data_IF_069947816141
#
_entry.id   IF_069947816141
#
_cell.length_a   1.000
_cell.length_b   1.000
_cell.length_c   1.000
_cell.angle_alpha   90.00
_cell.angle_beta   90.00
_cell.angle_gamma   90.00
#
_symmetry.space_group_name_H-M   'P 1'
#
loop_
_entity.id
_entity.type
_entity.pdbx_description
1 polymer ?
#
# COMPACT_ATOMS: atom_id res chain seq x y z
N UNK A 1 46.91 16.12 -29.04
CA UNK A 1 45.47 16.36 -28.69
C UNK A 1 44.84 16.86 -29.13
N UNK A 2 43.60 16.38 -30.26
CA UNK A 2 42.67 16.98 -30.67
C UNK A 2 41.51 17.40 -29.90
N UNK A 3 41.23 18.98 -29.84
CA UNK A 3 39.85 19.41 -28.97
C UNK A 3 38.68 19.09 -28.96
N UNK A 4 38.47 18.12 -28.27
CA UNK A 4 36.69 17.91 -28.70
C UNK A 4 35.85 19.16 -28.60
N UNK A 5 35.07 19.60 -29.93
CA UNK A 5 33.83 20.88 -29.68
C UNK A 5 33.75 20.93 -28.20
N UNK A 6 33.01 21.73 -27.35
CA UNK A 6 32.28 21.59 -26.13
C UNK A 6 30.89 21.69 -26.61
N UNK A 7 30.27 21.41 -28.22
CA UNK A 7 28.73 21.50 -28.29
C UNK A 7 28.40 20.07 -28.03
N UNK A 8 29.49 19.24 -27.72
CA UNK A 8 28.79 17.77 -28.06
C UNK A 8 28.53 17.53 -26.03
N UNK A 9 28.89 17.80 -25.31
CA UNK A 9 28.33 18.09 -24.19
C UNK A 9 27.07 18.57 -23.65
N UNK A 10 26.23 19.28 -24.14
CA UNK A 10 24.75 19.80 -24.35
C UNK A 10 23.87 19.51 -25.24
N UNK A 11 23.74 18.40 -25.85
CA UNK A 11 23.50 17.50 -26.09
C UNK A 11 21.63 17.38 -25.32
N UNK A 12 20.82 17.64 -24.77
CA UNK A 12 19.81 17.51 -23.86
C UNK A 12 19.53 15.75 -24.03
N UNK A 13 19.37 15.22 -22.77
CA UNK A 13 19.32 13.72 -22.92
C UNK A 13 18.09 13.46 -23.53
N UNK A 14 17.99 13.65 -24.55
CA UNK A 14 16.81 13.32 -25.78
C UNK A 14 16.01 12.19 -25.36
N UNK A 15 14.76 11.64 -25.24
CA UNK A 15 13.89 10.63 -25.22
C UNK A 15 14.66 9.79 -25.61
N UNK A 16 15.47 9.10 -24.74
CA UNK A 16 15.54 7.51 -25.19
C UNK A 16 13.76 7.01 -24.84
N UNK A 17 13.52 6.25 -25.85
CA UNK A 17 12.32 6.27 -26.87
C UNK A 17 11.20 5.67 -25.56
N UNK A 18 10.33 6.67 -24.77
CA UNK A 18 9.32 5.90 -23.95
C UNK A 18 8.56 5.03 -25.04
N UNK A 19 8.71 3.66 -24.90
CA UNK A 19 7.95 2.85 -25.46
C UNK A 19 6.36 3.16 -25.61
N UNK A 20 5.61 3.38 -27.00
CA UNK A 20 4.84 4.05 -26.97
C UNK A 20 3.50 2.99 -26.36
N UNK A 21 3.30 3.29 -24.62
CA UNK A 21 2.57 2.36 -23.84
C UNK A 21 0.87 2.91 -24.83
N UNK A 22 0.53 1.55 -25.13
CA UNK A 22 -0.91 1.61 -25.36
C UNK A 22 -1.74 2.25 -24.32
N UNK A 23 -2.89 3.00 -24.42
CA UNK A 23 -4.04 3.66 -23.71
C UNK A 23 -4.22 2.85 -21.85
N UNK A 24 -4.50 1.47 -22.68
CA UNK A 24 -4.63 0.34 -21.47
C UNK A 24 -3.60 0.30 -20.37
N UNK A 25 -2.29 0.42 -20.46
CA UNK A 25 -1.47 0.50 -20.21
C UNK A 25 -1.04 2.04 -18.99
N UNK A 26 -1.10 2.83 -19.71
CA UNK A 26 -1.54 4.12 -19.22
C UNK A 26 -2.46 4.54 -18.44
N UNK A 27 -3.63 4.18 -18.40
CA UNK A 27 -4.79 4.33 -17.27
C UNK A 27 -4.48 2.83 -16.48
N UNK A 28 -4.01 1.68 -16.58
CA UNK A 28 -3.03 0.89 -16.09
C UNK A 28 -2.18 1.22 -14.45
N UNK A 29 -1.20 1.89 -15.06
CA UNK A 29 -0.29 2.91 -14.24
C UNK A 29 -0.88 3.97 -13.70
N UNK A 30 -1.94 4.92 -13.87
CA UNK A 30 -2.81 5.80 -13.54
C UNK A 30 -3.42 5.24 -12.31
N UNK A 31 -4.28 4.25 -12.56
CA UNK A 31 -4.41 3.64 -11.17
C UNK A 31 -4.06 2.96 -10.64
N UNK A 32 -3.03 2.46 -10.81
CA UNK A 32 -1.85 1.47 -10.06
C UNK A 32 -2.06 0.11 -10.12
N UNK A 33 -3.09 -0.28 -10.79
CA UNK A 33 -3.71 -1.10 -10.98
C UNK A 33 -3.34 -2.95 -10.16
N UNK A 34 -1.97 -2.99 -9.71
CA UNK A 34 -1.80 -3.85 -9.26
C UNK A 34 -2.12 -3.47 -7.77
N UNK A 35 -1.57 -2.25 -7.06
CA UNK A 35 -1.65 -1.97 -5.72
C UNK A 35 -3.33 -2.01 -5.34
N UNK A 36 -4.05 -1.65 -6.14
CA UNK A 36 -5.48 -1.28 -6.28
C UNK A 36 -5.85 -2.89 -6.31
N UNK A 37 -5.35 -3.59 -6.73
CA UNK A 37 -6.04 -4.93 -6.76
C UNK A 37 -5.82 -5.83 -4.97
N UNK A 38 -4.48 -5.36 -4.68
CA UNK A 38 -4.12 -5.73 -3.26
C UNK A 38 -5.20 -5.05 -2.47
N UNK A 39 -5.44 -3.81 -2.89
CA UNK A 39 -6.63 -3.29 -1.68
C UNK A 39 -7.09 -4.13 -1.87
N UNK A 40 -8.36 -4.51 -3.32
CA UNK A 40 -9.37 -4.96 -3.08
C UNK A 40 -9.56 -6.55 -2.28
N UNK A 41 -8.61 -7.06 -2.69
CA UNK A 41 -8.58 -8.62 -1.93
C UNK A 41 -8.24 -8.15 -0.26
N UNK A 42 -7.79 -7.24 0.21
CA UNK A 42 -7.90 -7.01 1.21
C UNK A 42 -9.40 -6.61 2.28
N UNK A 43 -9.95 -5.82 1.09
CA UNK A 43 -11.56 -5.34 1.30
C UNK A 43 -11.96 -6.63 1.62
N UNK A 44 -11.92 -7.25 0.30
CA UNK A 44 -12.56 -8.94 0.02
C UNK A 44 -12.87 -9.77 1.29
N UNK A 45 -11.35 -9.42 1.80
CA UNK A 45 -11.08 -10.85 2.89
C UNK A 45 -11.78 -10.19 4.23
N UNK A 46 -11.74 -8.80 4.84
CA UNK A 46 -12.21 -8.06 5.37
C UNK A 46 -13.73 -8.48 5.16
N UNK A 47 -14.25 -7.74 3.89
CA UNK A 47 -15.81 -8.31 4.45
C UNK A 47 -16.46 -9.66 4.38
N UNK A 48 -15.56 -10.84 3.66
CA UNK A 48 -15.91 -12.55 4.13
C UNK A 48 -15.79 -12.68 5.49
N UNK A 49 -15.03 -12.41 5.95
CA UNK A 49 -15.17 -12.78 7.55
C UNK A 49 -15.62 -11.77 8.37
N UNK A 50 -16.38 -10.49 8.03
CA UNK A 50 -17.35 -9.77 8.60
C UNK A 50 -18.87 -10.32 8.49
N UNK A 51 -18.98 -11.10 7.40
CA UNK A 51 -20.00 -11.23 6.97
C UNK A 51 -20.37 -13.00 7.74
N UNK A 52 -22.28 -12.66 7.57
CA UNK A 52 -22.77 -14.16 8.46
C UNK A 52 -23.77 -14.50 7.88
N UNK A 53 -23.94 -15.60 7.88
CA UNK A 53 -25.12 -16.59 7.02
C UNK A 53 -24.87 -16.55 5.51
N UNK A 54 -26.16 -16.75 4.95
CA UNK A 54 -26.07 -17.11 3.46
C UNK A 54 -25.08 -15.54 2.48
N UNK A 55 -24.24 -15.84 1.73
CA UNK A 55 -23.42 -14.83 1.15
C UNK A 55 -24.00 -13.58 -0.03
N UNK A 56 -23.93 -12.19 0.74
CA UNK A 56 -24.57 -11.41 -0.35
C UNK A 56 -23.60 -10.49 -1.75
N UNK A 57 -23.79 -12.10 -2.44
CA UNK A 57 -22.54 -11.36 -3.73
C UNK A 57 -22.89 -9.96 -4.34
N UNK A 58 -24.14 -9.67 -4.11
CA UNK A 58 -24.67 -8.50 -4.88
C UNK A 58 -23.88 -7.07 -3.55
N UNK A 59 -23.87 -6.65 -3.01
CA UNK A 59 -23.57 -6.04 -2.09
C UNK A 59 -22.02 -6.32 -1.63
N UNK A 60 -21.48 -7.20 -1.73
CA UNK A 60 -20.09 -7.87 -2.05
C UNK A 60 -19.17 -6.93 -3.69
N UNK A 61 -20.10 -7.08 -4.77
CA UNK A 61 -19.55 -6.70 -6.34
C UNK A 61 -19.55 -5.31 -5.71
N UNK A 62 -20.89 -5.12 -5.38
CA UNK A 62 -21.09 -3.13 -5.12
C UNK A 62 -19.94 -2.25 -4.15
N UNK A 63 -19.68 -3.55 -3.15
CA UNK A 63 -18.28 -2.23 -1.88
C UNK A 63 -17.54 -2.84 -3.01
N UNK A 64 -17.13 -3.49 -3.55
CA UNK A 64 -15.80 -3.84 -4.14
C UNK A 64 -15.60 -2.78 -5.63
N UNK A 65 -16.27 -2.69 -6.62
CA UNK A 65 -16.83 -1.68 -7.47
C UNK A 65 -16.41 -0.14 -6.98
N UNK A 66 -17.00 -0.26 -5.80
CA UNK A 66 -17.44 1.17 -5.70
C UNK A 66 -15.49 1.52 -4.88
N UNK A 67 -15.28 0.82 -4.22
CA UNK A 67 -13.97 0.99 -3.48
C UNK A 67 -12.74 0.78 -4.51
N UNK A 68 -12.85 0.48 -5.79
CA UNK A 68 -12.37 0.40 -6.78
C UNK A 68 -12.04 1.80 -7.40
N UNK A 69 -13.16 2.43 -7.27
CA UNK A 69 -13.48 4.15 -7.81
C UNK A 69 -12.83 4.65 -6.98
N UNK A 70 -12.86 4.63 -5.48
CA UNK A 70 -12.13 5.68 -4.65
C UNK A 70 -10.79 5.10 -4.76
N UNK A 71 -10.07 4.15 -4.42
CA UNK A 71 -8.87 3.54 -4.78
C UNK A 71 -8.15 4.26 -6.31
N UNK A 72 -8.77 3.72 -7.29
CA UNK A 72 -8.09 4.89 -8.61
C UNK A 72 -8.19 6.10 -8.49
N UNK A 73 -9.44 6.66 -7.63
CA UNK A 73 -9.21 8.44 -7.73
C UNK A 73 -7.76 8.62 -6.82
N UNK A 74 -7.50 7.94 -5.56
CA UNK A 74 -6.29 8.42 -4.57
C UNK A 74 -5.27 7.77 -5.43
N UNK A 75 -5.64 6.92 -6.37
CA UNK A 75 -4.11 6.59 -6.66
C UNK A 75 -3.66 7.91 -8.12
N UNK A 76 -4.62 8.29 -8.52
CA UNK A 76 -4.23 9.35 -9.38
C UNK A 76 -4.19 11.12 -9.00
N UNK A 77 -4.87 10.97 -8.14
CA UNK A 77 -4.71 12.32 -7.09
C UNK A 77 -3.51 12.84 -6.53
N UNK A 78 -2.76 11.01 -6.42
CA UNK A 78 -1.20 11.03 -5.24
C UNK A 78 -0.64 11.20 -6.56
N UNK A 79 -0.53 10.41 -7.60
CA UNK A 79 0.36 10.83 -8.96
C UNK A 79 -0.01 12.32 -9.19
N UNK A 80 -0.76 13.20 -9.11
CA UNK A 80 -0.77 14.63 -9.57
C UNK A 80 0.31 15.52 -8.47
N UNK A 81 -0.01 14.84 -6.91
CA UNK A 81 0.40 15.74 -6.15
C UNK A 81 2.02 14.98 -6.22
N UNK A 82 2.26 14.30 -6.52
CA UNK A 82 3.37 13.80 -6.70
C UNK A 82 4.57 14.19 -7.91
N UNK A 83 3.97 14.46 -8.93
CA UNK A 83 4.46 14.77 -10.29
C UNK A 83 5.89 14.73 -10.67
N UNK A 84 6.17 16.20 -9.71
CA UNK A 84 7.47 16.53 -10.07
C UNK A 84 8.49 15.96 -8.96
N UNK A 85 7.96 15.09 -8.16
CA UNK A 85 9.25 14.05 -7.28
C UNK A 85 9.50 13.03 -7.79
N UNK A 86 8.27 12.31 -8.64
CA UNK A 86 7.91 10.79 -9.81
C UNK A 86 9.42 11.19 -10.67
N UNK A 87 9.44 12.77 -11.47
CA UNK A 87 10.13 13.02 -12.55
C UNK A 87 11.64 12.17 -11.87
N UNK A 88 12.17 12.68 -10.83
CA UNK A 88 13.82 12.71 -10.41
C UNK A 88 13.92 11.08 -9.70
N UNK A 89 12.73 10.28 -10.16
CA UNK A 89 13.36 9.03 -9.30
C UNK A 89 13.11 7.72 -11.00
N UNK A 90 14.15 6.86 -11.07
CA UNK A 90 13.86 6.27 -12.28
C UNK A 90 12.97 5.37 -12.20
N UNK A 91 12.11 4.66 -11.27
CA UNK A 91 11.34 4.15 -10.95
C UNK A 91 9.84 4.74 -11.06
N UNK A 92 9.73 5.82 -11.06
CA UNK A 92 8.45 6.51 -11.48
C UNK A 92 8.00 7.86 -12.56
N UNK A 93 9.90 8.02 -12.97
CA UNK A 93 9.80 8.67 -14.03
C UNK A 93 8.53 8.50 -15.31
N UNK A 94 8.97 7.34 -15.59
CA UNK A 94 7.82 6.46 -16.93
C UNK A 94 6.34 6.45 -16.29
N UNK A 95 6.17 7.25 -15.39
CA UNK A 95 4.11 7.49 -15.31
C UNK A 95 3.85 8.34 -16.32
N UNK A 96 2.14 8.05 -15.67
CA UNK A 96 1.96 9.15 -17.41
C UNK A 96 2.07 10.56 -16.99
N UNK A 97 1.77 11.12 -15.64
CA UNK A 97 1.84 12.57 -15.53
C UNK A 97 3.36 12.91 -15.78
N UNK A 98 4.55 12.69 -14.76
CA UNK A 98 6.40 13.26 -15.54
C UNK A 98 6.39 12.78 -16.70
N UNK A 99 6.16 11.77 -17.55
CA UNK A 99 6.23 11.64 -19.15
C UNK A 99 5.85 12.16 -19.96
N UNK A 100 4.79 13.01 -19.00
CA UNK A 100 3.88 14.00 -20.22
C UNK A 100 2.63 13.17 -21.09
N UNK A 101 2.47 11.92 -20.85
CA UNK A 101 1.07 11.33 -21.82
C UNK A 101 0.03 11.99 -21.41
N UNK A 102 -0.33 12.39 -19.67
CA UNK A 102 -1.27 12.62 -19.45
C UNK A 102 -1.80 13.98 -18.90
N UNK A 103 -2.31 15.14 -19.34
CA UNK A 103 -2.66 16.20 -18.43
C UNK A 103 -2.53 16.62 -17.23
N UNK A 104 -2.04 17.19 -16.39
CA UNK A 104 -2.60 17.46 -15.17
C UNK A 104 -4.01 17.73 -14.96
N UNK A 105 -5.38 18.60 -15.75
CA UNK A 105 -6.07 18.92 -15.45
C UNK A 105 -7.13 17.50 -15.86
N UNK A 106 -6.66 16.89 -16.20
CA UNK A 106 -7.49 15.32 -17.04
C UNK A 106 -7.53 14.50 -15.48
N UNK A 107 -5.85 14.14 -15.33
CA UNK A 107 -5.59 13.48 -14.11
C UNK A 107 -6.58 13.89 -13.09
N UNK A 108 -6.72 15.09 -12.54
CA UNK A 108 -7.59 15.67 -11.64
C UNK A 108 -9.28 15.78 -11.57
N UNK A 109 -9.10 15.92 -13.05
CA UNK A 109 -11.12 15.97 -12.96
C UNK A 109 -11.14 14.12 -12.71
N UNK A 110 -10.56 13.37 -13.74
CA UNK A 110 -10.77 12.06 -13.44
C UNK A 110 -10.87 11.63 -11.63
N UNK A 111 -9.98 11.84 -11.43
CA UNK A 111 -9.32 10.85 -10.01
C UNK A 111 -10.23 12.15 -9.02
N UNK A 112 -10.64 13.03 -9.16
CA UNK A 112 -11.51 13.63 -8.33
C UNK A 112 -13.45 13.03 -8.56
N UNK A 113 -13.77 12.80 -9.83
CA UNK A 113 -14.83 12.12 -10.16
C UNK A 113 -14.69 10.73 -9.45
N UNK A 114 -14.08 9.67 -9.72
CA UNK A 114 -13.59 8.67 -9.54
C UNK A 114 -13.92 8.57 -7.77
N UNK A 115 -13.23 9.40 -7.09
CA UNK A 115 -12.68 9.47 -5.45
C UNK A 115 -14.46 9.93 -5.25
N UNK A 116 -14.99 10.94 -5.84
CA UNK A 116 -16.58 11.29 -5.47
C UNK A 116 -17.65 10.58 -5.60
N UNK A 117 -17.92 9.92 -7.15
CA UNK A 117 -18.52 8.98 -7.30
C UNK A 117 -18.13 7.81 -6.45
N UNK A 118 -17.54 7.09 -6.33
CA UNK A 118 -17.10 6.15 -5.43
C UNK A 118 -17.37 5.85 -3.85
N UNK A 119 -17.14 7.32 -2.88
CA UNK A 119 -17.71 7.47 -1.73
C UNK A 119 -19.49 7.93 -1.82
N UNK A 120 -19.66 8.54 -2.65
CA UNK A 120 -21.37 8.31 -3.00
C UNK A 120 -22.12 6.90 -2.94
N UNK A 121 -21.40 6.29 -4.36
CA UNK A 121 -21.47 4.91 -4.48
C UNK A 121 -21.72 4.05 -3.31
N UNK A 122 -20.37 3.95 -1.95
CA UNK A 122 -20.01 3.60 -0.92
C UNK A 122 -21.64 3.94 -0.24
N UNK A 123 -21.96 5.11 -0.01
CA UNK A 123 -22.88 5.50 0.65
C UNK A 123 -24.07 5.35 0.75
N UNK A 124 -24.60 5.22 -1.03
CA UNK A 124 -25.92 5.12 -1.15
C UNK A 124 -26.33 3.51 -1.04
N UNK A 125 -24.95 2.74 -2.01
CA UNK A 125 -25.50 1.51 -1.93
C UNK A 125 -24.87 0.10 -1.03
N UNK A 126 -24.00 0.27 -0.04
CA UNK A 126 -23.61 -0.23 0.72
C UNK A 126 -23.87 0.05 1.85
N UNK A 127 -23.03 1.21 2.62
CA UNK A 127 -23.58 1.80 3.67
C UNK A 127 -22.75 3.13 4.19
N UNK A 128 -23.36 3.90 4.91
CA UNK A 128 -23.04 5.70 5.39
C UNK A 128 -21.20 5.07 5.66
N UNK A 129 -21.12 4.22 6.96
CA UNK A 129 -19.73 3.80 7.95
C UNK A 129 -18.82 3.70 7.06
N UNK A 130 -19.62 2.84 6.16
CA UNK A 130 -18.03 2.69 5.09
C UNK A 130 -17.87 3.43 4.02
N UNK A 131 -18.59 4.16 3.66
CA UNK A 131 -18.49 4.99 3.42
C UNK A 131 -17.26 6.19 3.66
N UNK A 132 -17.70 6.43 5.09
CA UNK A 132 -16.79 7.41 6.24
C UNK A 132 -15.14 6.65 6.01
N UNK A 133 -15.29 5.55 6.84
CA UNK A 133 -13.75 5.17 6.34
C UNK A 133 -13.05 5.40 4.91
N UNK A 134 -13.85 5.13 4.09
CA UNK A 134 -13.34 5.22 2.84
C UNK A 134 -12.85 6.46 2.65
N UNK A 135 -13.40 7.60 2.81
CA UNK A 135 -13.75 8.83 2.85
C UNK A 135 -12.08 9.61 4.27
N UNK A 136 -12.41 8.35 4.82
CA UNK A 136 -10.75 8.97 6.18
C UNK A 136 -10.03 8.38 5.59
N UNK A 137 -9.97 7.37 4.65
CA UNK A 137 -8.61 6.26 4.03
C UNK A 137 -8.15 7.59 2.52
N UNK A 138 -9.15 7.77 1.87
CA UNK A 138 -8.83 9.08 0.84
C UNK A 138 -8.14 10.51 1.65
N UNK A 139 -8.48 11.15 2.29
CA UNK A 139 -8.14 12.05 2.76
C UNK A 139 -6.33 12.12 3.63
N UNK A 140 -6.83 10.89 4.58
CA UNK A 140 -5.32 10.31 5.42
C UNK A 140 -4.05 10.23 4.34
N UNK A 141 -5.01 9.19 2.96
CA UNK A 141 -3.33 9.44 2.27
C UNK A 141 -3.00 10.26 1.19
N UNK A 142 -3.41 11.26 0.78
CA UNK A 142 -3.15 12.39 -0.38
C UNK A 142 -3.49 13.77 0.43
N UNK A 143 -3.53 14.00 1.75
CA UNK A 143 -3.51 15.32 2.41
C UNK A 143 -2.84 15.18 3.92
N UNK A 144 -2.61 14.04 4.23
CA UNK A 144 -1.42 13.89 5.54
C UNK A 144 -0.19 12.89 5.08
N UNK A 145 -0.76 11.51 4.38
CA UNK A 145 0.76 10.77 4.30
C UNK A 145 1.31 11.27 2.90
N UNK A 146 0.90 11.88 1.68
CA UNK A 146 1.48 12.18 0.67
C UNK A 146 2.72 13.54 1.09
N UNK A 147 2.14 14.87 2.01
CA UNK A 147 3.32 15.40 2.06
C UNK A 147 4.17 15.56 2.96
N UNK A 148 3.41 14.31 4.29
CA UNK A 148 4.82 13.61 5.29
C UNK A 148 5.92 13.21 4.58
N UNK A 149 5.68 12.55 3.52
CA UNK A 149 6.98 12.19 2.37
C UNK A 149 8.19 13.12 2.97
N UNK A 150 7.88 14.31 2.34
CA UNK A 150 9.06 14.93 2.35
C UNK A 150 8.80 15.95 3.77
N UNK A 151 8.73 16.01 4.93
CA UNK A 151 8.36 16.49 6.22
C UNK A 151 9.16 15.69 7.17
N UNK A 152 9.11 14.49 6.99
CA UNK A 152 9.07 13.40 8.60
C UNK A 152 9.41 11.86 7.77
N UNK A 153 10.63 11.30 8.79
CA UNK A 153 11.02 9.91 8.16
C UNK A 153 9.30 9.13 9.26
N UNK A 154 8.70 9.54 9.84
CA UNK A 154 7.31 9.07 10.04
C UNK A 154 6.11 8.27 9.51
N UNK A 155 6.61 9.37 7.78
CA UNK A 155 5.97 8.93 6.96
C UNK A 155 5.29 8.09 6.88
N UNK A 156 5.97 7.18 6.77
CA UNK A 156 5.68 5.39 6.68
C UNK A 156 4.56 4.69 7.70
N UNK A 157 5.31 5.31 8.76
CA UNK A 157 3.87 4.52 10.14
C UNK A 157 2.40 5.50 10.15
N UNK A 158 2.77 6.58 9.70
CA UNK A 158 1.65 7.01 9.63
C UNK A 158 0.65 7.03 8.52
N UNK A 159 1.78 6.46 7.03
CA UNK A 159 1.31 5.73 5.85
C UNK A 159 0.44 4.51 5.62
N UNK A 160 1.19 3.67 7.19
CA UNK A 160 0.07 2.62 7.43
C UNK A 160 -0.93 2.38 7.72
N UNK A 161 -1.52 3.90 8.79
CA UNK A 161 -2.59 4.19 8.72
C UNK A 161 -3.74 4.19 7.53
N UNK A 162 -3.90 4.69 6.35
CA UNK A 162 -4.55 4.86 5.19
C UNK A 162 -4.07 3.56 4.25
N UNK A 163 -2.61 2.83 4.63
CA UNK A 163 -2.82 1.62 3.93
C UNK A 163 -3.98 0.14 4.36
N UNK A 164 -4.07 0.20 5.58
CA UNK A 164 -4.76 -0.88 6.61
C UNK A 164 -6.58 -0.11 6.51
N UNK A 165 -6.47 0.63 6.27
CA UNK A 165 -8.18 1.13 6.70
C UNK A 165 -9.55 0.16 5.50
N UNK A 166 -8.92 -0.03 4.08
CA UNK A 166 -9.16 -1.22 3.07
C UNK A 166 -9.64 -2.21 4.08
N UNK A 167 -9.19 -3.07 4.54
CA UNK A 167 -9.32 -3.80 5.26
C UNK A 167 -10.43 -3.88 6.36
N UNK A 168 -10.23 -3.05 7.28
CA UNK A 168 -11.79 -2.53 8.15
C UNK A 168 -12.90 -1.90 7.25
N UNK A 169 -12.85 -0.89 5.99
CA UNK A 169 -13.98 -0.91 5.09
C UNK A 169 -14.21 -2.45 4.51
N UNK A 170 -13.89 -3.50 4.09
CA UNK A 170 -14.14 -4.82 3.90
C UNK A 170 -15.46 -5.48 5.04
N UNK A 171 -15.16 -5.17 6.41
CA UNK A 171 -15.37 -5.39 7.51
C UNK A 171 -16.71 -4.61 7.94
N UNK A 172 -16.40 -3.16 7.49
CA UNK A 172 -17.89 -1.95 8.08
C UNK A 172 -18.86 -2.34 6.90
N UNK A 173 -18.69 -2.91 5.72
CA UNK A 173 -19.63 -3.34 4.88
C UNK A 173 -20.54 -4.47 4.73
N UNK A 174 -19.47 -5.33 5.73
CA UNK A 174 -20.42 -6.99 6.10
C UNK A 174 -21.27 -6.85 7.00
N UNK A 175 -21.09 -5.60 8.29
CA UNK A 175 -21.23 -5.61 9.85
C UNK A 175 -21.99 -4.36 9.74
N UNK A 176 -21.78 -3.15 9.57
CA UNK A 176 -22.28 -2.05 9.75
C UNK A 176 -21.28 -1.65 11.27
N UNK A 177 -20.50 -2.39 11.30
CA UNK A 177 -20.02 -1.34 12.57
C UNK A 177 -18.82 -1.16 12.44
N UNK A 178 -17.61 -1.13 13.64
CA UNK A 178 -16.25 -1.28 13.85
C UNK A 178 -15.83 -2.09 14.67
N UNK A 179 -16.20 -3.37 14.80
CA UNK A 179 -16.28 -4.19 15.46
C UNK A 179 -14.55 -4.76 15.75
N UNK A 180 -14.06 -5.77 17.08
CA UNK A 180 -13.18 -5.86 16.91
C UNK A 180 -12.36 -6.92 15.93
N UNK A 181 -13.36 -8.03 15.20
CA UNK A 181 -12.83 -8.14 14.03
C UNK A 181 -12.10 -7.44 13.06
N UNK A 182 -12.87 -6.63 12.64
CA UNK A 182 -12.24 -5.30 11.89
C UNK A 182 -10.91 -4.88 12.01
N UNK A 183 -10.87 -4.11 13.16
CA UNK A 183 -9.72 -4.02 14.06
C UNK A 183 -8.55 -4.94 13.95
N UNK A 184 -8.76 -6.02 14.22
CA UNK A 184 -7.86 -7.09 14.28
C UNK A 184 -7.43 -7.28 12.73
N UNK A 185 -8.33 -7.35 11.48
CA UNK A 185 -7.58 -7.16 10.27
C UNK A 185 -7.02 -5.61 10.18
N UNK A 186 -7.49 -4.41 10.12
CA UNK A 186 -6.51 -3.34 10.28
C UNK A 186 -5.41 -3.39 11.14
N UNK A 187 -5.21 -4.11 12.16
CA UNK A 187 -3.56 -4.05 12.88
C UNK A 187 -2.53 -5.02 11.83
N UNK A 188 -3.10 -5.73 11.94
CA UNK A 188 -2.32 -7.06 10.92
C UNK A 188 -1.39 -6.51 9.32
N UNK A 189 -2.86 -5.54 8.98
CA UNK A 189 -2.19 -5.11 7.35
C UNK A 189 -1.49 -4.11 7.79
N UNK A 190 -1.74 -3.03 8.78
CA UNK A 190 -1.17 -2.10 9.25
C UNK A 190 0.72 -2.35 9.72
N UNK A 191 0.48 -3.40 11.09
CA UNK A 191 2.25 -3.34 11.06
C UNK A 191 2.70 -4.24 9.91
N UNK A 192 2.44 -4.79 9.06
CA UNK A 192 2.83 -5.83 8.20
C UNK A 192 2.96 -5.20 7.15
N UNK A 193 2.60 -3.68 6.80
CA UNK A 193 3.77 -2.73 6.05
C UNK A 193 4.69 -2.22 6.59
N UNK A 194 4.93 -1.90 7.79
CA UNK A 194 5.98 -1.47 8.13
C UNK A 194 7.18 -2.06 7.78
N UNK A 195 7.63 -3.26 8.20
CA UNK A 195 9.16 -4.11 7.72
C UNK A 195 8.89 -4.15 6.15
N UNK A 196 7.82 -4.75 5.26
CA UNK A 196 7.67 -4.59 3.85
C UNK A 196 8.23 -2.74 3.34
N UNK A 197 7.81 -1.91 3.55
CA UNK A 197 8.31 -0.39 3.19
C UNK A 197 9.91 -0.17 3.79
N UNK A 198 10.08 -0.55 4.76
CA UNK A 198 11.37 -0.57 5.44
C UNK A 198 12.61 -1.26 4.50
N UNK A 199 12.11 -2.48 4.37
CA UNK A 199 12.96 -3.01 2.79
C UNK A 199 13.30 -1.98 1.52
N UNK A 200 11.70 -1.76 1.23
CA UNK A 200 11.57 -0.97 -0.33
C UNK A 200 12.92 -0.04 0.16
N UNK A 201 12.49 1.17 1.02
CA UNK A 201 12.96 2.04 1.02
C UNK A 201 14.43 1.71 1.17
N UNK A 202 15.45 0.59 1.99
CA UNK A 202 16.24 0.52 2.20
C UNK A 202 17.43 0.87 1.09
N UNK A 203 16.52 -0.63 -0.14
CA UNK A 203 16.77 -0.95 -1.47
C UNK A 203 17.11 0.21 -2.33
N UNK A 204 15.94 1.56 -2.37
CA UNK A 204 15.67 2.67 -2.89
C UNK A 204 16.08 3.58 -2.54
N UNK A 205 17.04 3.78 -1.94
CA UNK A 205 17.23 4.85 -0.12
C UNK A 205 17.88 5.81 -1.02
N UNK A 206 18.86 5.95 -2.02
CA UNK A 206 19.09 6.86 -3.28
C UNK A 206 18.21 7.35 -3.77
N UNK A 207 17.32 6.63 -4.69
CA UNK A 207 16.43 7.23 -5.28
C UNK A 207 15.56 8.45 -4.59
N UNK A 208 15.25 8.08 -3.32
CA UNK A 208 14.21 8.61 -2.47
C UNK A 208 15.26 9.69 -1.81
N UNK A 209 16.28 10.13 -1.60
CA UNK A 209 17.19 11.16 -1.41
C UNK A 209 17.12 12.27 -2.24
N UNK A 210 17.52 11.65 -3.62
CA UNK A 210 17.29 12.31 -5.13
C UNK A 210 16.11 13.25 -5.25
N UNK A 211 15.39 12.74 -4.88
CA UNK A 211 14.03 13.01 -5.06
C UNK A 211 13.65 13.97 -3.71
N UNK A 212 14.60 14.32 -2.65
CA UNK A 212 14.23 14.65 -1.24
C UNK A 212 12.73 14.31 -0.64
N UNK A 213 12.51 13.02 -0.41
CA UNK A 213 11.59 12.30 0.85
C UNK A 213 12.68 11.97 1.47
N UNK A 214 11.86 11.75 2.95
CA UNK A 214 12.12 11.94 3.85
C UNK A 214 12.10 10.34 4.34
N UNK A 215 12.62 9.28 3.68
CA UNK A 215 12.40 8.42 4.21
C UNK A 215 13.09 7.59 5.11
N UNK A 216 13.15 6.60 6.17
CA UNK A 216 13.74 6.60 7.86
C UNK A 216 15.01 6.20 7.00
N UNK A 217 15.27 5.24 6.12
CA UNK A 217 16.71 4.94 5.41
C UNK A 217 17.70 5.84 5.02
N UNK A 218 16.88 6.90 4.21
CA UNK A 218 17.39 8.43 4.58
C UNK A 218 17.91 9.24 5.51
N UNK A 219 17.68 9.20 6.34
CA UNK A 219 17.58 10.31 7.94
C UNK A 219 18.79 9.00 8.54
N UNK A 220 18.49 7.95 7.96
CA UNK A 220 19.25 6.96 9.00
C UNK A 220 20.48 5.82 8.45
N UNK A 221 21.12 6.83 7.83
CA UNK A 221 22.09 6.17 6.95
C UNK A 221 22.97 4.73 7.30
N UNK A 222 23.02 4.92 8.58
CA UNK A 222 23.70 3.49 9.63
C UNK A 222 22.64 2.37 9.92
N UNK A 223 21.42 3.04 9.30
CA UNK A 223 20.07 1.81 9.26
C UNK A 223 19.88 1.10 10.86
N UNK A 224 19.91 1.48 11.60
CA UNK A 224 19.79 1.16 13.01
C UNK A 224 18.37 1.47 13.53
N UNK A 225 18.07 2.76 13.10
CA UNK A 225 16.20 2.70 13.33
C UNK A 225 15.49 1.70 12.49
N UNK A 226 16.03 1.75 11.25
CA UNK A 226 15.57 1.21 9.60
C UNK A 226 15.05 -0.54 10.46
N UNK A 227 16.47 -1.38 10.96
CA UNK A 227 16.21 -2.51 11.30
C UNK A 227 15.85 -2.42 12.73
N UNK A 228 15.87 -1.82 13.48
CA UNK A 228 14.84 -2.13 15.08
C UNK A 228 13.40 -1.78 14.70
N UNK A 229 12.94 -0.83 13.70
CA UNK A 229 11.45 -0.60 13.05
C UNK A 229 10.98 -1.66 12.50
N UNK A 230 12.07 -2.20 11.73
CA UNK A 230 11.42 -3.86 11.34
C UNK A 230 11.53 -4.51 11.96
N UNK A 231 12.21 -5.04 12.87
CA UNK A 231 12.18 -6.03 13.67
C UNK A 231 10.58 -5.84 15.03
N UNK A 232 10.68 -4.49 15.41
CA UNK A 232 9.78 -4.04 16.18
C UNK A 232 8.67 -3.96 15.73
N UNK A 233 8.07 -3.88 14.48
CA UNK A 233 6.58 -3.82 14.14
C UNK A 233 6.26 -5.21 13.60
N UNK A 234 7.03 -6.47 13.50
CA UNK A 234 7.45 -7.35 12.89
C UNK A 234 6.91 -8.60 14.21
N UNK A 235 7.34 -7.92 15.54
CA UNK A 235 7.28 -8.43 16.58
C UNK A 235 5.65 -7.91 17.29
N UNK A 236 5.01 -7.16 16.65
CA UNK A 236 3.89 -6.53 17.15
C UNK A 236 3.03 -7.27 15.86
N UNK A 237 3.42 -7.18 15.07
CA UNK A 237 2.50 -8.15 14.03
C UNK A 237 2.12 -9.73 14.19
N UNK A 238 3.23 -10.39 14.67
CA UNK A 238 3.23 -11.91 15.39
C UNK A 238 2.38 -11.51 16.16
N UNK A 239 2.10 -10.53 17.42
CA UNK A 239 0.94 -10.48 18.41
C UNK A 239 -0.36 -10.14 17.71
N UNK A 240 -0.39 -8.91 17.12
CA UNK A 240 -1.90 -9.02 16.56
C UNK A 240 -2.36 -10.48 15.88
N UNK A 241 -1.84 -10.99 15.24
CA UNK A 241 -1.85 -11.90 14.25
C UNK A 241 -2.82 -13.10 15.21
N UNK A 242 -2.74 -13.27 16.18
CA UNK A 242 -3.17 -14.28 16.98
C UNK A 242 -4.97 -13.60 17.43
N UNK A 243 -4.93 -11.91 16.89
CA UNK A 243 -6.12 -11.88 17.43
C UNK A 243 -7.50 -12.56 16.72
N UNK A 244 -7.44 -13.13 15.64
CA UNK A 244 -8.65 -13.79 14.56
C UNK A 244 -8.80 -14.82 15.71
N UNK A 245 -7.40 -15.31 15.77
CA UNK A 245 -8.36 -16.62 16.59
C UNK A 245 -9.23 -16.60 18.28
N UNK A 246 -8.16 -15.68 18.83
CA UNK A 246 -8.42 -14.88 19.94
C UNK A 246 -9.86 -14.54 20.02
N UNK A 247 -10.53 -14.13 18.97
CA UNK A 247 -11.67 -13.00 18.33
C UNK A 247 -12.94 -14.17 17.71
N UNK A 248 -12.33 -15.95 17.94
CA UNK A 248 -13.32 -16.42 16.95
C UNK A 248 -13.13 -16.42 15.33
N UNK A 249 -13.12 -15.46 15.19
CA UNK A 249 -12.64 -15.46 13.64
C UNK A 249 -12.57 -16.34 13.09
N UNK A 250 -11.43 -17.35 13.32
CA UNK A 250 -10.55 -18.31 12.37
C UNK A 250 -10.22 -18.98 13.45
N UNK A 251 -9.84 -20.42 13.25
CA UNK A 251 -9.69 -21.48 14.08
C UNK A 251 -8.06 -21.74 14.45
N UNK A 252 -7.62 -23.40 15.07
CA UNK A 252 -6.66 -23.55 14.95
C UNK A 252 -5.74 -23.67 13.85
N UNK A 253 -6.15 -23.84 12.82
CA UNK A 253 -5.01 -24.09 11.63
C UNK A 253 -5.03 -23.13 11.15
N UNK A 254 -5.68 -21.65 11.28
CA UNK A 254 -4.84 -20.48 11.22
C UNK A 254 -3.88 -19.87 12.29
N UNK A 255 -4.54 -20.37 13.84
CA UNK A 255 -2.97 -20.30 14.93
C UNK A 255 -2.05 -20.63 14.56
N UNK A 256 -1.87 -21.96 13.84
CA UNK A 256 -0.32 -22.32 13.82
C UNK A 256 0.20 -21.77 12.85
N UNK A 257 -0.50 -21.42 11.29
CA UNK A 257 -0.03 -20.88 10.23
C UNK A 257 0.50 -19.43 10.52
N UNK A 258 -0.53 -18.46 11.27
CA UNK A 258 0.06 -17.56 11.87
C UNK A 258 1.40 -17.17 12.60
N UNK A 259 1.24 -18.21 13.73
CA UNK A 259 2.94 -19.12 14.48
C UNK A 259 4.05 -19.14 13.20
N UNK A 260 3.91 -19.75 12.43
CA UNK A 260 4.93 -20.31 11.39
C UNK A 260 5.21 -19.42 10.69
N UNK A 261 4.37 -18.59 9.90
CA UNK A 261 4.13 -17.65 9.11
C UNK A 261 5.51 -16.42 9.87
N UNK A 262 4.97 -15.94 11.30
CA UNK A 262 5.05 -15.08 11.83
C UNK A 262 6.24 -15.16 12.12
N UNK A 263 7.08 -16.41 12.73
CA UNK A 263 8.42 -16.74 13.09
C UNK A 263 9.52 -16.12 12.11
N UNK A 264 9.00 -16.95 10.72
CA UNK A 264 9.43 -16.88 9.32
C UNK A 264 10.00 -15.72 9.36
N UNK A 265 9.15 -14.56 9.12
CA UNK A 265 9.24 -13.48 8.72
C UNK A 265 9.70 -12.67 9.99
N UNK A 266 9.52 -12.92 11.44
CA UNK A 266 10.62 -12.10 12.12
C UNK A 266 12.03 -12.75 12.10
N UNK A 267 12.34 -13.63 11.57
CA UNK A 267 14.16 -14.00 11.09
C UNK A 267 14.24 -13.44 10.62
N UNK A 268 13.59 -13.38 8.75
CA UNK A 268 13.89 -12.31 8.15
C UNK A 268 14.35 -11.15 8.55
N UNK A 269 13.29 -9.95 9.38
CA UNK A 269 13.48 -9.07 10.16
C UNK A 269 14.81 -8.68 10.99
N UNK A 270 14.97 -9.88 11.87
CA UNK A 270 16.19 -9.68 12.69
C UNK A 270 17.25 -9.96 11.83
N UNK A 271 17.56 -10.81 10.49
CA UNK A 271 18.66 -10.94 9.37
C UNK A 271 18.89 -9.22 9.15
N UNK A 272 17.64 -8.88 8.71
CA UNK A 272 17.89 -7.67 7.81
C UNK A 272 18.45 -6.45 8.90
N UNK A 273 17.97 -6.88 10.47
CA UNK A 273 18.62 -5.74 11.25
C UNK A 273 20.00 -5.97 11.54
N UNK A 274 20.34 -7.16 11.40
CA UNK A 274 21.68 -7.12 11.55
C UNK A 274 22.83 -7.18 10.54
N UNK A 275 22.09 -7.20 9.50
CA UNK A 275 23.41 -7.39 8.22
C UNK A 275 22.18 -6.18 7.40
N UNK A 276 22.37 -5.00 7.13
CA UNK A 276 21.57 -4.07 6.06
C UNK A 276 21.76 -4.02 5.03
N UNK A 277 22.39 -5.18 4.47
CA UNK A 277 22.60 -5.81 2.61
C UNK A 277 21.55 -5.43 1.96
N UNK A 278 21.47 -4.65 0.53
CA UNK A 278 20.49 -5.32 -0.42
C UNK A 278 19.76 -6.36 -0.59
N UNK A 279 20.69 -7.66 -0.17
CA UNK A 279 20.24 -8.64 -0.25
C UNK A 279 19.10 -9.54 0.86
N UNK A 280 19.68 -9.02 2.33
CA UNK A 280 18.68 -9.28 3.68
C UNK A 280 17.55 -7.96 3.15
N UNK A 281 17.48 -7.12 2.62
CA UNK A 281 16.36 -6.09 2.10
C UNK A 281 15.84 -7.21 1.45
N UNK A 282 16.01 -7.61 0.38
CA UNK A 282 15.20 -8.06 -0.88
C UNK A 282 14.24 -9.34 -0.37
N UNK A 283 15.25 -10.39 0.87
CA UNK A 283 14.40 -11.48 1.54
C UNK A 283 13.35 -11.28 2.55
N UNK A 284 13.89 -10.09 3.22
CA UNK A 284 12.54 -9.41 3.98
C UNK A 284 11.34 -8.95 3.43
N UNK A 285 11.60 -8.21 2.04
CA UNK A 285 10.53 -7.88 0.74
C UNK A 285 9.98 -8.88 0.26
N UNK A 286 10.55 -9.65 0.01
CA UNK A 286 9.84 -11.60 -0.26
C UNK A 286 9.15 -12.07 0.88
N UNK A 287 9.53 -12.15 1.68
CA UNK A 287 8.93 -13.07 2.77
C UNK A 287 7.66 -11.88 3.38
N UNK A 288 7.63 -11.23 3.57
CA UNK A 288 6.51 -9.88 3.17
C UNK A 288 5.28 -10.10 2.60
N UNK A 289 5.84 -10.49 0.74
CA UNK A 289 5.19 -10.80 -0.41
C UNK A 289 4.17 -11.50 -0.10
N UNK A 290 5.13 -12.91 0.70
CA UNK A 290 4.28 -14.79 0.82
C UNK A 290 3.48 -14.37 1.99
N UNK A 291 4.01 -13.29 3.50
CA UNK A 291 3.34 -13.56 4.47
C UNK A 291 1.78 -13.44 3.95
N UNK A 292 1.52 -11.88 4.17
CA UNK A 292 0.38 -11.40 4.04
C UNK A 292 -0.80 -12.25 3.29
N UNK A 293 -0.88 -12.62 1.88
CA UNK A 293 -1.73 -13.91 1.45
C UNK A 293 -2.14 -14.68 1.64
N UNK A 294 -0.90 -15.27 2.01
CA UNK A 294 -0.69 -16.67 3.12
C UNK A 294 -1.63 -16.77 4.44
N UNK A 295 -1.39 -15.79 5.45
CA UNK A 295 -2.00 -15.31 6.56
C UNK A 295 -3.51 -15.39 6.03
N UNK A 296 -4.04 -14.35 5.39
CA UNK A 296 -5.04 -14.19 4.84
C UNK A 296 -5.94 -15.40 4.26
N UNK A 297 -5.21 -16.02 3.57
CA UNK A 297 -5.50 -17.56 3.13
C UNK A 297 -6.30 -18.14 4.02
N UNK A 298 -4.85 -18.63 4.76
CA UNK A 298 -5.48 -19.34 6.24
C UNK A 298 -6.68 -18.90 6.70
N UNK A 299 -6.76 -17.58 6.83
CA UNK A 299 -8.15 -16.65 7.78
C UNK A 299 -9.32 -17.04 7.09
N UNK A 300 -9.19 -16.85 5.91
CA UNK A 300 -10.48 -16.96 5.07
C UNK A 300 -11.22 -18.69 4.66
N UNK A 301 -9.81 -19.65 4.58
CA UNK A 301 -10.12 -21.40 4.60
C UNK A 301 -10.48 -21.98 6.52
N UNK A 302 -9.83 -21.31 7.43
CA UNK A 302 -10.48 -21.77 8.67
C UNK A 302 -11.33 -20.73 9.03
N UNK A 303 -12.16 -20.04 8.86
CA UNK A 303 -12.93 -18.88 9.27
C UNK A 303 -14.19 -20.14 9.97
N UNK A 304 -14.58 -19.73 11.56
CA UNK A 304 -15.18 -19.81 11.96
C UNK A 304 -16.48 -19.60 11.62
N UNK A 305 -17.80 -20.63 11.33
CA UNK A 305 -19.46 -20.20 11.54
C UNK A 305 -19.68 -19.99 12.45
#
# INVERSE_FOLDING_TARGET
MKDIPAEILMAPASAVGAADKNWTAVFADLVKARLTALVLATTLVGFYLGWRGAMDFALMFHMLAATALVASGAAALNQLLEREYDAKMRRTQDRPLPSGRLQPATVMLFGSACATVGLIYLALVVNLLTSIVGAVTLLAYLFIYTPLKRVTWLNTNIGAVPGALPALMGWTAARGDLGNGGWALFAIVAFWQIPHFMAIAWMYREEYARAGFKMLPVVDPAGRRTGKQSVSHTLALLAVSLAPFIFKLAGPVYLAGALVLGVGYLFCAVQFSRQLTLARARWLFLASILYLPLLLALMVWDKVK
#
